data_IF_569312721987
#
_entry.id   IF_569312721987
#
_cell.length_a   1.000
_cell.length_b   1.000
_cell.length_c   1.000
_cell.angle_alpha   90.00
_cell.angle_beta   90.00
_cell.angle_gamma   90.00
#
_symmetry.space_group_name_H-M   'P 1'
#
loop_
_entity.id
_entity.type
_entity.pdbx_description
1 polymer ?
#
# COMPACT_ATOMS: atom_id res chain seq x y z
N UNK A 1 0.69 13.14 9.00
CA UNK A 1 1.94 12.32 8.14
C UNK A 1 2.87 13.54 6.81
N UNK A 2 2.26 14.98 7.34
CA UNK A 2 3.11 15.48 6.37
C UNK A 2 2.56 15.63 4.71
N UNK A 3 1.36 15.31 4.62
CA UNK A 3 0.70 14.65 3.04
C UNK A 3 -0.49 15.90 2.84
N UNK A 4 -0.26 16.76 1.49
CA UNK A 4 -1.37 17.46 1.27
C UNK A 4 -1.97 16.91 0.18
N UNK A 5 -3.51 16.44 0.49
CA UNK A 5 -3.99 16.36 -0.54
C UNK A 5 -5.04 17.38 -0.94
N UNK A 6 -5.57 17.31 -2.29
CA UNK A 6 -6.97 18.10 -2.56
C UNK A 6 -8.74 17.37 -2.73
N UNK A 7 -9.30 17.27 -2.81
CA UNK A 7 -10.19 16.98 -2.26
C UNK A 7 -10.55 15.78 -3.80
N UNK A 8 -9.88 16.05 -5.04
CA UNK A 8 -10.06 15.38 -6.34
C UNK A 8 -9.25 13.97 -5.78
N UNK A 9 -8.23 14.09 -4.84
CA UNK A 9 -7.27 13.44 -4.74
C UNK A 9 -7.20 12.17 -3.28
N UNK A 10 -8.63 12.49 -3.06
CA UNK A 10 -9.28 11.40 -1.70
C UNK A 10 -10.26 10.85 -2.34
N UNK A 11 -10.51 9.53 -1.57
CA UNK A 11 -11.56 9.29 -1.76
C UNK A 11 -11.96 7.90 -0.52
N UNK A 12 -13.38 8.28 -0.07
CA UNK A 12 -13.69 7.05 1.16
C UNK A 12 -13.95 6.26 0.82
N UNK A 13 -13.91 4.97 1.32
CA UNK A 13 -14.37 3.43 1.11
C UNK A 13 -15.13 2.79 2.21
N UNK A 14 -15.30 1.83 2.20
CA UNK A 14 -16.32 0.47 3.46
C UNK A 14 -15.31 -0.45 3.86
N UNK A 15 -14.26 0.72 4.45
CA UNK A 15 -13.37 0.20 5.04
C UNK A 15 -11.39 -0.02 4.34
N UNK A 16 -10.37 -0.18 4.89
CA UNK A 16 -9.31 0.32 3.69
C UNK A 16 -9.12 -0.92 2.85
N UNK A 17 -10.01 -2.26 3.42
CA UNK A 17 -10.22 -3.19 2.39
C UNK A 17 -10.23 -3.20 1.32
N UNK A 18 -11.69 -2.04 0.70
CA UNK A 18 -12.53 -1.84 -0.01
C UNK A 18 -11.41 -1.27 -0.65
N UNK A 19 -10.65 -0.13 -0.21
CA UNK A 19 -9.90 0.89 -0.77
C UNK A 19 -8.73 0.36 -1.11
N UNK A 20 -8.19 -0.69 -0.81
CA UNK A 20 -7.17 -1.66 -1.48
C UNK A 20 -7.56 -2.37 -2.55
N UNK A 21 -8.67 -2.97 -2.57
CA UNK A 21 -9.10 -3.80 -3.56
C UNK A 21 -9.46 -3.08 -4.97
N UNK A 22 -10.20 -1.70 -4.85
CA UNK A 22 -10.36 -0.87 -5.48
C UNK A 22 -9.18 -0.53 -6.71
N UNK A 23 -7.64 -0.32 -5.33
CA UNK A 23 -6.80 0.30 -5.57
C UNK A 23 -5.84 -0.77 -6.65
N UNK A 24 -6.40 -2.16 -6.28
CA UNK A 24 -5.59 -2.92 -7.02
C UNK A 24 -6.48 -3.09 -8.46
N UNK A 25 -7.76 -3.32 -8.76
CA UNK A 25 -8.23 -3.07 -10.24
C UNK A 25 -8.03 -1.83 -10.77
N UNK A 26 -7.39 -1.25 -10.57
CA UNK A 26 -6.86 0.16 -10.95
C UNK A 26 -5.80 0.12 -11.55
N UNK A 27 -4.62 -0.18 -10.87
CA UNK A 27 -3.19 -0.24 -10.95
C UNK A 27 -2.96 -1.37 -12.31
N UNK A 28 -3.66 -2.70 -11.56
CA UNK A 28 -3.35 -3.68 -12.23
C UNK A 28 -3.93 -4.74 -12.99
N UNK A 29 -3.90 -6.01 -13.38
CA UNK A 29 -4.73 -6.75 -14.54
C UNK A 29 -3.94 -8.00 -14.99
N UNK A 30 -4.48 -9.01 -15.79
CA UNK A 30 -3.68 -10.03 -16.35
C UNK A 30 -2.57 -9.88 -17.32
N UNK A 31 -1.56 -10.32 -16.67
CA UNK A 31 -0.09 -10.08 -16.53
C UNK A 31 0.93 -9.46 -16.28
N UNK A 32 0.01 -8.79 -15.07
CA UNK A 32 0.99 -7.97 -14.15
C UNK A 32 1.61 -8.58 -12.94
N UNK A 33 2.38 -8.07 -12.38
CA UNK A 33 2.95 -8.70 -11.00
C UNK A 33 2.72 -7.79 -9.95
N UNK A 34 2.43 -8.05 -8.72
CA UNK A 34 2.32 -7.30 -7.32
C UNK A 34 3.29 -7.60 -6.87
N UNK A 35 4.07 -7.24 -5.80
CA UNK A 35 5.08 -7.44 -5.31
C UNK A 35 4.67 -7.48 -4.12
N UNK A 36 4.32 -8.32 -3.08
CA UNK A 36 4.01 -8.54 -1.80
C UNK A 36 5.33 -9.35 -0.62
N UNK A 37 5.44 -8.54 0.08
CA UNK A 37 6.40 -8.79 1.23
C UNK A 37 5.68 -9.51 2.16
N UNK A 38 6.39 -11.06 2.25
CA UNK A 38 5.59 -11.82 3.45
C UNK A 38 6.67 -12.01 4.55
N UNK A 39 5.97 -12.43 5.84
CA UNK A 39 4.54 -12.60 6.24
C UNK A 39 3.48 -11.18 6.14
N UNK A 40 2.29 -11.28 5.30
CA UNK A 40 1.14 -10.45 5.20
C UNK A 40 -0.19 -10.76 5.69
N UNK A 41 -1.04 -9.69 5.58
CA UNK A 41 -2.07 -10.08 5.69
C UNK A 41 -3.08 -10.75 4.53
N UNK A 42 -3.36 -11.50 4.78
CA UNK A 42 -3.64 -12.77 3.69
C UNK A 42 -4.72 -12.11 2.46
N UNK A 43 -5.44 -11.46 3.08
CA UNK A 43 -7.05 -10.32 1.84
C UNK A 43 -5.62 -10.01 0.89
N UNK A 44 -4.85 -9.30 1.04
CA UNK A 44 -3.61 -8.98 -0.30
C UNK A 44 -3.59 -9.77 -1.09
N UNK A 45 -3.55 -11.16 -1.30
CA UNK A 45 -3.19 -11.81 -2.41
C UNK A 45 -4.69 -11.92 -2.81
N UNK A 46 -5.61 -12.45 -2.44
CA UNK A 46 -7.07 -12.61 -2.85
C UNK A 46 -7.45 -11.13 -3.76
N UNK A 47 -7.22 -10.13 -3.50
CA UNK A 47 -7.57 -8.77 -3.76
C UNK A 47 -6.70 -8.56 -5.00
N UNK A 48 -5.49 -8.92 -5.52
CA UNK A 48 -4.29 -9.18 -6.44
C UNK A 48 -4.56 -9.64 -7.33
N UNK A 49 -5.12 -11.65 -7.20
CA UNK A 49 -5.64 -12.54 -7.60
C UNK A 49 -7.58 -11.65 -8.76
N UNK A 50 -8.03 -11.01 -7.42
CA UNK A 50 -9.49 -10.28 -7.92
C UNK A 50 -8.90 -9.62 -9.36
N UNK A 51 -8.43 -8.61 -9.01
CA UNK A 51 -7.79 -7.31 -10.39
C UNK A 51 -7.74 -8.49 -11.43
N UNK A 52 -6.93 -9.48 -11.48
CA UNK A 52 -6.29 -10.25 -12.51
C UNK A 52 -4.77 -10.36 -12.67
N UNK A 53 -4.19 -9.93 -11.85
CA UNK A 53 -2.95 -9.54 -11.52
C UNK A 53 -1.87 -11.12 -10.88
N UNK A 54 -0.62 -11.29 -11.11
CA UNK A 54 -0.23 -12.34 -10.26
C UNK A 54 0.44 -12.01 -8.71
N UNK A 55 0.22 -12.12 -7.82
CA UNK A 55 1.08 -11.83 -6.95
C UNK A 55 2.21 -12.76 -6.53
N UNK A 56 3.06 -11.47 -6.12
CA UNK A 56 4.77 -12.06 -6.34
C UNK A 56 5.58 -12.39 -5.12
N UNK A 57 5.57 -13.33 -4.23
CA UNK A 57 6.16 -13.28 -2.43
C UNK A 57 7.89 -12.96 -2.51
N UNK A 58 7.96 -12.11 -2.19
CA UNK A 58 9.21 -11.40 -1.33
C UNK A 58 9.17 -11.46 0.22
N UNK A 59 10.61 -12.66 0.73
CA UNK A 59 10.44 -12.71 1.90
C UNK A 59 10.98 -11.39 2.99
N UNK A 60 10.65 -11.09 3.86
CA UNK A 60 11.43 -9.65 4.58
C UNK A 60 12.24 -10.45 5.50
N UNK A 61 13.19 -9.47 6.20
CA UNK A 61 14.39 -9.84 6.91
C UNK A 61 14.16 -11.09 8.08
N UNK A 62 14.36 -11.75 8.43
CA UNK A 62 13.95 -13.03 9.48
C UNK A 62 14.26 -12.62 10.72
N UNK A 63 15.41 -11.37 11.34
CA UNK A 63 15.73 -11.34 12.31
C UNK A 63 14.92 -9.80 13.00
N UNK A 64 14.08 -9.33 12.22
CA UNK A 64 13.44 -8.29 12.59
C UNK A 64 12.01 -7.52 12.02
N UNK A 65 11.62 -8.96 10.87
CA UNK A 65 10.89 -8.57 9.42
C UNK A 65 10.82 -7.25 9.22
N UNK A 66 11.88 -6.57 8.62
CA UNK A 66 12.11 -5.31 7.97
C UNK A 66 12.20 -5.64 6.39
N UNK A 67 11.80 -4.72 5.95
CA UNK A 67 11.90 -5.35 4.00
C UNK A 67 13.15 -5.58 3.82
N UNK A 68 13.63 -6.82 3.40
CA UNK A 68 14.43 -7.40 2.08
C UNK A 68 14.57 -6.80 1.30
N UNK A 69 15.24 -5.57 0.90
CA UNK A 69 15.49 -4.43 -0.58
C UNK A 69 16.16 -5.46 -1.76
N UNK A 70 17.02 -6.46 -1.25
CA UNK A 70 17.91 -7.23 -1.86
C UNK A 70 16.84 -8.40 -2.77
N UNK A 71 16.06 -8.81 -1.94
CA UNK A 71 15.08 -9.89 -2.37
C UNK A 71 13.67 -8.69 -3.30
N UNK A 72 13.39 -8.12 -2.96
CA UNK A 72 12.42 -6.98 -3.44
C UNK A 72 13.13 -6.95 -5.16
N UNK A 73 14.54 -6.49 -5.00
CA UNK A 73 15.03 -5.69 -5.89
C UNK A 73 14.99 -7.37 -7.08
N UNK A 74 15.07 -8.11 -6.47
CA UNK A 74 15.58 -9.17 -7.19
C UNK A 74 14.35 -9.94 -7.76
N UNK A 75 13.19 -9.45 -7.11
CA UNK A 75 11.84 -10.14 -8.07
C UNK A 75 11.26 -8.76 -8.74
N UNK A 76 11.85 -7.99 -9.18
CA UNK A 76 11.16 -7.11 -9.95
C UNK A 76 11.57 -7.18 -11.63
N UNK A 77 10.29 -7.19 -12.12
CA UNK A 77 10.28 -7.78 -13.47
C UNK A 77 9.67 -6.59 -14.68
N UNK A 78 9.82 -6.77 -15.77
CA UNK A 78 9.07 -6.05 -16.84
C UNK A 78 7.60 -5.78 -16.43
N UNK A 79 7.21 -6.90 -15.70
CA UNK A 79 5.56 -6.74 -15.80
C UNK A 79 5.41 -6.51 -14.17
N UNK A 80 6.31 -6.02 -13.36
CA UNK A 80 6.29 -5.22 -12.12
C UNK A 80 5.36 -4.35 -12.00
N UNK A 81 4.26 -3.84 -11.38
CA UNK A 81 3.28 -3.34 -11.49
C UNK A 81 3.16 -2.44 -10.21
N UNK A 82 2.69 -2.94 -9.29
CA UNK A 82 2.84 -2.92 -7.55
C UNK A 82 3.83 -3.03 -6.46
N UNK A 83 3.86 -2.79 -5.82
CA UNK A 83 3.88 -3.52 -4.20
C UNK A 83 3.32 -2.73 -3.15
N UNK A 84 2.65 -3.82 -2.68
CA UNK A 84 2.03 -3.54 -1.47
C UNK A 84 2.53 -3.76 -0.26
N UNK A 85 2.74 -2.69 0.40
CA UNK A 85 3.27 -2.77 2.01
C UNK A 85 2.19 -2.64 3.30
N UNK A 86 2.68 -2.73 4.18
CA UNK A 86 1.21 -3.05 5.64
C UNK A 86 2.92 -2.33 6.28
N UNK A 87 2.54 -0.68 7.10
CA UNK A 87 3.80 -0.67 8.39
C UNK A 87 3.04 0.54 9.01
N UNK A 88 2.78 0.57 10.12
CA UNK A 88 3.30 -0.75 11.00
C UNK A 88 2.25 -2.40 10.42
N UNK A 89 3.20 -3.41 10.03
CA UNK A 89 2.56 -4.67 9.62
C UNK A 89 1.42 -5.74 10.43
N UNK A 90 0.78 -6.33 9.64
CA UNK A 90 0.13 -7.27 10.28
C UNK A 90 0.25 -8.76 9.44
N UNK A 91 0.93 -9.37 9.99
CA UNK A 91 1.46 -9.72 11.48
C UNK A 91 2.08 -9.58 12.22
N UNK A 92 3.18 -8.82 11.65
CA UNK A 92 4.38 -9.19 12.91
C UNK A 92 4.18 -7.82 13.58
N UNK A 93 3.70 -6.79 13.41
CA UNK A 93 3.46 -5.77 14.04
C UNK A 93 5.13 -4.70 13.90
N UNK A 94 5.92 -5.53 12.61
CA UNK A 94 6.91 -4.66 12.48
C UNK A 94 6.93 -3.21 11.80
N UNK A 95 7.67 -1.95 12.21
CA UNK A 95 7.23 -0.86 11.78
C UNK A 95 8.31 -0.62 10.54
N UNK A 96 8.58 -0.27 9.55
CA UNK A 96 9.36 -0.45 8.76
C UNK A 96 10.32 0.81 8.49
N UNK A 97 11.39 0.76 8.55
CA UNK A 97 12.26 2.35 8.84
C UNK A 97 12.31 3.01 8.10
N UNK A 98 12.64 4.49 8.12
CA UNK A 98 12.56 5.36 6.84
C UNK A 98 13.53 4.97 5.98
N UNK A 99 14.80 4.71 6.10
CA UNK A 99 15.84 4.36 5.14
C UNK A 99 15.30 3.13 4.21
N UNK A 100 14.68 2.02 5.05
CA UNK A 100 14.19 0.90 3.96
C UNK A 100 13.04 1.70 2.98
N UNK A 101 11.88 2.61 3.72
CA UNK A 101 11.20 2.88 2.65
C UNK A 101 11.50 3.96 1.43
N UNK A 102 12.78 4.84 1.94
CA UNK A 102 13.30 5.38 0.95
C UNK A 102 13.74 4.17 -0.08
N UNK A 103 14.86 4.03 0.10
CA UNK A 103 15.04 2.68 -0.88
C UNK A 103 14.17 1.89 -1.61
N UNK A 104 13.14 2.00 -0.88
CA UNK A 104 11.76 1.16 -1.39
C UNK A 104 11.68 1.78 -2.21
N UNK A 105 11.52 3.22 -2.21
CA UNK A 105 10.50 4.48 -3.31
C UNK A 105 11.72 4.50 -4.22
N UNK A 106 12.98 4.64 -4.25
CA UNK A 106 13.76 4.98 -5.63
C UNK A 106 13.65 3.35 -6.55
N UNK A 107 13.68 2.35 -5.51
CA UNK A 107 13.55 1.41 -6.66
C UNK A 107 12.01 1.54 -7.56
N UNK A 108 10.70 1.90 -6.47
CA UNK A 108 9.73 2.17 -7.20
C UNK A 108 9.84 3.24 -8.21
N UNK A 109 10.46 4.59 -7.96
CA UNK A 109 10.72 5.31 -8.94
C UNK A 109 11.37 4.99 -10.60
N UNK A 110 12.62 4.53 -10.02
CA UNK A 110 13.52 3.78 -11.27
C UNK A 110 12.93 3.05 -11.81
N UNK A 111 11.68 1.85 -11.37
CA UNK A 111 11.41 0.67 -12.31
C UNK A 111 9.75 1.20 -12.40
N UNK A 112 9.52 2.51 -12.58
CA UNK A 112 8.20 2.51 -12.91
C UNK A 112 7.02 1.99 -12.11
N UNK A 113 6.96 1.37 -10.82
CA UNK A 113 5.68 0.45 -10.31
C UNK A 113 4.88 1.31 -8.98
N UNK A 114 3.67 1.33 -8.31
CA UNK A 114 3.40 2.15 -7.41
C UNK A 114 3.41 1.29 -6.01
N UNK A 115 3.65 2.24 -5.41
CA UNK A 115 3.70 1.59 -4.15
C UNK A 115 2.02 1.81 -3.08
N UNK A 116 1.44 0.80 -3.03
CA UNK A 116 0.17 0.89 -1.82
C UNK A 116 0.72 0.67 -0.67
N UNK A 117 0.27 1.54 0.24
CA UNK A 117 1.13 1.57 1.48
C UNK A 117 -0.27 2.12 2.14
N UNK A 118 -0.43 0.67 2.75
CA UNK A 118 -1.42 0.36 3.83
C UNK A 118 -1.21 0.74 5.28
N UNK A 119 -1.74 2.06 5.77
CA UNK A 119 -1.12 2.28 6.86
C UNK A 119 -2.07 2.77 7.89
N UNK A 120 -3.17 1.50 7.79
CA UNK A 120 -4.02 1.33 9.12
C UNK A 120 -3.75 1.35 10.35
N UNK A 121 -2.44 0.70 10.61
CA UNK A 121 -1.80 1.19 11.90
C UNK A 121 -1.27 1.87 12.38
N UNK A 122 -0.98 2.99 11.29
CA UNK A 122 0.05 4.47 11.81
C UNK A 122 -0.29 4.77 13.17
N UNK A 123 -1.41 4.85 13.86
CA UNK A 123 -1.25 4.85 15.18
C UNK A 123 -1.05 4.09 16.56
N UNK A 124 -0.77 2.87 16.17
CA UNK A 124 -0.54 1.45 16.74
C UNK A 124 1.04 1.72 16.60
N UNK A 125 2.17 2.50 16.91
CA UNK A 125 3.55 2.55 17.23
C UNK A 125 3.92 2.55 18.71
N UNK A 126 4.58 1.64 19.07
CA UNK A 126 5.51 0.92 20.58
C UNK A 126 6.70 1.01 20.85
N UNK A 127 7.20 1.80 21.94
CA UNK A 127 9.04 1.36 22.15
C UNK A 127 9.51 2.46 21.65
N UNK A 128 9.27 3.55 21.19
CA UNK A 128 9.95 4.60 20.40
C UNK A 128 9.80 4.79 19.17
N UNK A 129 9.10 3.91 18.63
CA UNK A 129 9.12 3.55 17.06
C UNK A 129 8.42 4.55 15.85
N UNK A 130 8.98 5.32 15.05
CA UNK A 130 7.86 6.39 14.34
C UNK A 130 7.53 5.94 12.96
N UNK A 131 5.90 5.89 12.84
CA UNK A 131 5.42 5.81 11.81
C UNK A 131 6.22 6.63 10.58
N UNK A 132 6.46 6.53 9.19
CA UNK A 132 6.92 7.19 8.37
C UNK A 132 6.22 7.25 7.10
N UNK A 133 5.40 8.00 6.30
CA UNK A 133 4.72 7.60 5.55
C UNK A 133 5.42 7.67 3.90
N UNK A 134 5.49 6.98 3.14
CA UNK A 134 6.26 6.76 2.31
C UNK A 134 5.89 8.14 1.09
N UNK A 135 4.08 8.46 1.24
CA UNK A 135 4.44 9.40 0.32
C UNK A 135 4.57 10.69 0.57
N UNK A 136 5.45 11.01 1.20
CA UNK A 136 5.23 11.96 1.83
C UNK A 136 7.23 12.47 1.45
N UNK A 137 7.88 11.36 0.87
CA UNK A 137 9.45 11.01 0.62
C UNK A 137 9.83 12.63 -0.66
N UNK A 138 9.31 12.45 -1.55
CA UNK A 138 9.00 13.54 -2.71
C UNK A 138 8.01 13.28 -4.01
N UNK A 139 7.80 14.65 -4.52
CA UNK A 139 6.55 14.45 -5.21
C UNK A 139 6.44 13.35 -6.32
N UNK A 140 7.43 12.49 -6.84
CA UNK A 140 7.81 11.34 -7.70
C UNK A 140 7.52 9.80 -6.78
N UNK A 141 8.07 10.35 -6.02
CA UNK A 141 7.39 9.07 -5.19
C UNK A 141 5.95 9.02 -4.89
N UNK A 142 5.37 10.67 -4.45
CA UNK A 142 3.93 10.60 -4.10
C UNK A 142 2.91 10.46 -5.09
N UNK A 143 3.43 10.59 -6.86
CA UNK A 143 2.77 10.44 -7.84
C UNK A 143 2.24 9.14 -8.10
N UNK A 144 3.36 8.06 -7.06
CA UNK A 144 3.63 6.36 -7.19
C UNK A 144 2.80 5.62 -6.19
N UNK A 145 2.57 6.10 -5.35
CA UNK A 145 1.88 6.08 -3.82
C UNK A 145 0.12 5.89 -3.65
N UNK A 146 -0.59 5.18 -3.66
CA UNK A 146 -1.09 5.16 -3.32
C UNK A 146 -1.62 4.90 -1.45
N UNK A 147 -1.71 5.81 -1.09
CA UNK A 147 -2.33 5.53 1.00
C UNK A 147 -3.36 5.28 0.96
N UNK A 148 -3.49 4.48 1.62
CA UNK A 148 -4.94 3.61 2.20
C UNK A 148 -5.11 3.56 3.84
N UNK A 149 -5.45 4.32 4.59
CA UNK A 149 -5.93 4.47 5.43
C UNK A 149 -7.42 4.08 6.37
N UNK A 150 -8.15 4.28 7.47
CA UNK A 150 -8.96 4.29 7.81
C UNK A 150 -9.28 4.15 9.45
N UNK A 151 -10.81 4.40 9.76
CA UNK A 151 -10.90 4.81 11.36
C UNK A 151 -10.82 3.28 12.23
N UNK A 152 -11.10 2.12 11.78
CA UNK A 152 -11.26 0.98 11.91
C UNK A 152 -10.20 0.47 13.31
N UNK A 153 -9.00 0.91 12.96
CA UNK A 153 -8.09 0.42 14.21
C UNK A 153 -7.68 1.45 15.25
N UNK A 154 -6.49 2.70 14.83
CA UNK A 154 -6.76 3.65 14.84
C UNK A 154 -7.87 4.76 16.06
N UNK A 155 -8.90 4.50 15.57
CA UNK A 155 -10.42 4.93 16.56
C UNK A 155 -11.54 3.83 16.84
N UNK A 156 -10.90 2.76 17.11
CA UNK A 156 -11.26 1.72 17.61
C UNK A 156 -12.76 1.38 16.75
N UNK A 157 -13.18 1.75 15.24
CA UNK A 157 -14.27 1.75 14.70
C UNK A 157 -14.84 0.71 13.68
N UNK A 158 -14.45 -0.58 14.37
CA UNK A 158 -14.19 -1.79 13.19
C UNK A 158 -15.32 -1.41 12.26
N UNK A 159 -16.29 -1.93 13.11
CA UNK A 159 -17.96 -1.84 12.26
C UNK A 159 -18.57 -0.52 11.97
N UNK A 160 -18.12 0.47 11.64
CA UNK A 160 -18.52 1.65 10.92
C UNK A 160 -17.99 1.59 9.27
N UNK A 161 -17.74 0.61 8.97
CA UNK A 161 -16.64 0.50 7.96
C UNK A 161 -16.29 1.50 6.81
N UNK A 162 -15.72 2.43 8.21
CA UNK A 162 -14.83 3.75 6.93
C UNK A 162 -13.13 3.73 6.82
N UNK A 163 -12.98 3.62 5.76
CA UNK A 163 -11.39 3.56 5.32
C UNK A 163 -11.77 5.32 4.24
N UNK A 164 -10.04 5.05 3.48
CA UNK A 164 -9.90 6.04 2.20
C UNK A 164 -8.44 5.74 1.83
N UNK A 165 -8.76 5.89 0.32
CA UNK A 165 -7.42 5.91 -0.50
C UNK A 165 -7.15 6.98 -0.52
N UNK A 166 -5.97 7.76 -0.77
CA UNK A 166 -5.22 9.18 -1.30
C UNK A 166 -4.20 8.86 -2.18
N UNK A 167 -4.19 9.60 -3.43
CA UNK A 167 -3.52 9.28 -4.31
C UNK A 167 -3.42 10.04 -5.35
N UNK A 168 -2.79 10.32 -6.76
CA UNK A 168 -2.77 11.49 -7.40
C UNK A 168 -4.69 10.71 -8.35
N UNK A 169 -4.85 12.22 -8.76
CA UNK A 169 -6.32 12.73 -9.04
C UNK A 169 -6.67 11.64 -10.16
N UNK A 170 -6.38 10.99 -11.02
CA UNK A 170 -6.73 9.93 -12.08
C UNK A 170 -6.82 8.75 -11.46
N UNK A 171 -6.10 8.26 -10.93
CA UNK A 171 -6.16 6.97 -9.65
C UNK A 171 -7.07 7.00 -9.23
N UNK A 172 -7.71 7.86 -7.98
CA UNK A 172 -8.62 8.36 -7.27
C UNK A 172 -9.92 8.48 -8.08
N UNK A 173 -9.91 8.93 -9.55
CA UNK A 173 -10.99 8.53 -10.50
C UNK A 173 -11.51 7.26 -10.63
N UNK A 174 -10.18 6.28 -10.84
CA UNK A 174 -10.97 5.39 -11.22
C UNK A 174 -11.08 4.45 -10.07
N UNK A 175 -10.79 4.76 -8.74
CA UNK A 175 -11.10 3.59 -7.53
C UNK A 175 -12.62 4.60 -7.40
N UNK A 176 -12.95 5.33 -7.53
CA UNK A 176 -14.41 5.98 -7.50
C UNK A 176 -15.23 5.26 -8.85
N UNK A 177 -14.89 4.72 -9.62
CA UNK A 177 -15.50 4.36 -10.73
C UNK A 177 -15.64 3.10 -10.54
N UNK A 178 -14.80 2.30 -10.23
CA UNK A 178 -15.21 1.20 -9.48
C UNK A 178 -16.13 0.78 -8.07
N UNK A 179 -15.93 1.35 -7.36
CA UNK A 179 -16.83 2.02 -6.14
C UNK A 179 -18.38 1.83 -7.13
N UNK A 180 -18.86 2.95 -7.55
CA UNK A 180 -19.56 3.14 -8.22
C UNK A 180 -20.60 2.10 -8.85
N UNK A 181 -19.84 0.73 -8.78
CA UNK A 181 -20.11 -0.45 -9.66
C UNK A 181 -20.28 -1.62 -8.38
N UNK A 182 -19.44 -1.30 -7.72
CA UNK A 182 -19.87 -2.77 -6.20
C UNK A 182 -20.00 -2.00 -4.89
N UNK A 183 -20.59 -0.85 -4.51
CA UNK A 183 -21.14 -1.02 -3.23
C UNK A 183 -22.61 0.30 -3.46
#
# INVERSE_FOLDING_TARGET
NGLDYTVNEVTTAVGAKQAIASAMMVIAGPGDEVLLPIPCWVSYTEMIRLAGATPVFVPVRQDNYELDLDAIRAAITPRTKAIVICTPNNPTGAVYSEKSLRELADLAVKHDFFIVADEIYEKMVYDGAKHFSVASISREVWERTITVNGFSKAYAMTGWRIGYAAARADVIKGIMAVQSQTT
#
